data_IF_041184935898
#
_entry.id   IF_041184935898
#
_cell.length_a   1.000
_cell.length_b   1.000
_cell.length_c   1.000
_cell.angle_alpha   90.00
_cell.angle_beta   90.00
_cell.angle_gamma   90.00
#
_symmetry.space_group_name_H-M   'P 1'
#
loop_
_entity.id
_entity.type
_entity.pdbx_description
1 polymer ?
#
# COMPACT_ATOMS: atom_id res chain seq x y z
N UNK A 1 -45.54 -5.73 25.18
CA UNK A 1 -45.59 -4.91 23.47
C UNK A 1 -45.35 -3.89 23.75
N UNK A 2 -44.45 -3.34 23.02
CA UNK A 2 -43.58 -2.28 22.61
C UNK A 2 -44.81 -1.04 22.18
N UNK A 3 -44.66 0.22 23.27
CA UNK A 3 -45.46 1.33 23.09
C UNK A 3 -45.40 1.93 21.75
N UNK A 4 -46.37 3.10 21.24
CA UNK A 4 -45.78 3.72 20.25
C UNK A 4 -44.74 4.59 20.18
N UNK A 5 -44.95 5.29 21.03
CA UNK A 5 -43.64 5.61 21.18
C UNK A 5 -42.11 5.54 21.36
N UNK A 6 -42.09 4.39 21.42
CA UNK A 6 -40.89 3.25 22.22
C UNK A 6 -40.23 3.04 20.22
N UNK A 7 -41.63 2.51 19.12
CA UNK A 7 -41.52 2.59 17.75
C UNK A 7 -41.21 3.60 17.27
N UNK A 8 -41.61 4.83 17.18
CA UNK A 8 -41.03 5.82 16.79
C UNK A 8 -40.07 6.35 17.46
N UNK A 9 -39.51 6.28 18.12
CA UNK A 9 -37.99 6.33 18.43
C UNK A 9 -37.30 5.60 18.14
N UNK A 10 -37.55 4.59 18.02
CA UNK A 10 -36.70 3.13 17.05
C UNK A 10 -36.37 3.91 15.52
N UNK A 11 -37.68 4.16 15.19
CA UNK A 11 -37.65 4.66 13.63
C UNK A 11 -36.84 5.60 13.58
N UNK A 12 -36.61 6.94 14.10
CA UNK A 12 -35.97 8.29 14.29
C UNK A 12 -34.28 8.03 14.14
N UNK A 13 -34.20 6.56 15.06
CA UNK A 13 -32.63 6.67 15.26
C UNK A 13 -32.36 5.72 14.05
N UNK A 14 -33.04 4.68 13.73
CA UNK A 14 -32.52 4.16 12.41
C UNK A 14 -32.38 5.09 10.65
N UNK A 15 -33.78 6.72 10.89
CA UNK A 15 -33.89 7.58 10.12
C UNK A 15 -32.37 8.05 10.30
N UNK A 16 -31.79 8.43 11.66
CA UNK A 16 -30.60 9.31 11.93
C UNK A 16 -29.39 8.38 11.76
N UNK A 17 -29.57 6.98 11.90
CA UNK A 17 -28.18 6.49 11.28
C UNK A 17 -27.88 6.11 10.22
N UNK A 18 -29.18 6.03 9.13
CA UNK A 18 -28.63 5.87 7.75
C UNK A 18 -28.36 7.64 7.26
N UNK A 19 -29.12 8.61 7.59
CA UNK A 19 -28.33 9.78 7.24
C UNK A 19 -26.72 9.73 7.84
N UNK A 20 -26.36 9.55 8.96
CA UNK A 20 -24.85 9.44 9.34
C UNK A 20 -24.32 8.62 8.36
N UNK A 21 -24.35 7.06 7.70
CA UNK A 21 -24.34 6.47 7.27
C UNK A 21 -23.75 6.89 5.47
N UNK A 22 -24.40 7.90 4.69
CA UNK A 22 -24.62 8.61 3.75
C UNK A 22 -23.73 9.99 3.70
N UNK A 23 -23.62 10.77 5.12
CA UNK A 23 -22.57 11.65 5.27
C UNK A 23 -21.20 10.89 5.16
N UNK A 24 -21.44 10.00 5.92
CA UNK A 24 -20.05 9.08 5.90
C UNK A 24 -19.18 8.53 4.81
N UNK A 25 -20.20 8.44 3.87
CA UNK A 25 -19.85 7.55 2.39
C UNK A 25 -19.24 8.95 1.85
N UNK A 26 -20.06 10.14 2.08
CA UNK A 26 -19.96 11.14 1.01
C UNK A 26 -18.26 11.78 1.41
N UNK A 27 -18.25 11.87 2.90
CA UNK A 27 -16.55 12.37 3.52
C UNK A 27 -15.84 11.34 2.85
N UNK A 28 -16.07 10.02 2.38
CA UNK A 28 -15.00 8.95 2.51
C UNK A 28 -14.44 9.30 0.60
N UNK A 29 -15.32 9.46 0.18
CA UNK A 29 -15.65 9.81 -1.40
C UNK A 29 -14.51 11.08 -1.24
N UNK A 30 -14.96 11.86 -1.13
CA UNK A 30 -14.10 13.48 -0.90
C UNK A 30 -12.69 13.50 -0.48
N UNK A 31 -12.62 12.73 0.60
CA UNK A 31 -10.91 12.11 1.25
C UNK A 31 -10.89 11.59 0.29
N UNK A 32 -11.11 10.42 -0.33
CA UNK A 32 -10.62 9.44 -1.57
C UNK A 32 -10.43 10.37 -2.61
N UNK A 33 -10.73 11.08 -3.16
CA UNK A 33 -11.03 12.26 -4.10
C UNK A 33 -9.33 12.78 -4.01
N UNK A 34 -9.34 13.62 -2.64
CA UNK A 34 -8.39 14.32 -2.29
C UNK A 34 -7.25 14.39 -2.15
N UNK A 35 -7.16 12.74 -1.62
CA UNK A 35 -5.98 11.83 -1.00
C UNK A 35 -4.81 11.10 -2.41
N UNK A 36 -5.96 10.53 -3.76
CA UNK A 36 -5.69 9.25 -4.47
C UNK A 36 -4.88 10.63 -4.93
N UNK A 37 -3.43 11.72 -5.38
CA UNK A 37 -2.75 12.29 -6.26
C UNK A 37 -1.67 12.10 -5.61
N UNK A 38 -1.79 12.01 -4.26
CA UNK A 38 -1.08 11.71 -2.78
C UNK A 38 -0.39 10.44 -2.70
N UNK A 39 -1.45 9.54 -3.20
CA UNK A 39 -1.22 8.21 -3.02
C UNK A 39 -0.54 7.62 -4.17
N UNK A 40 -0.59 7.90 -5.31
CA UNK A 40 -0.42 7.73 -7.12
C UNK A 40 1.00 8.31 -6.66
N UNK A 41 1.35 9.75 -6.38
CA UNK A 41 2.64 9.70 -6.37
C UNK A 41 3.82 9.31 -5.36
N UNK A 42 3.32 8.50 -3.72
CA UNK A 42 3.70 8.01 -3.07
C UNK A 42 4.18 6.71 -4.17
N UNK A 43 3.34 5.99 -4.21
CA UNK A 43 3.77 4.51 -4.84
C UNK A 43 4.39 4.76 -5.80
N UNK A 44 4.65 5.98 -6.77
CA UNK A 44 5.98 5.71 -7.56
C UNK A 44 7.15 6.03 -7.16
N UNK A 45 7.14 6.87 -6.02
CA UNK A 45 8.51 6.55 -5.36
C UNK A 45 8.85 5.34 -4.44
N UNK A 46 7.70 4.93 -4.22
CA UNK A 46 8.12 3.62 -3.30
C UNK A 46 8.52 2.63 -4.46
N UNK A 47 8.13 2.46 -5.42
CA UNK A 47 8.14 1.94 -6.82
C UNK A 47 9.86 2.32 -7.39
N UNK A 48 10.20 3.71 -7.68
CA UNK A 48 11.79 3.93 -7.44
C UNK A 48 12.81 3.37 -6.51
N UNK A 49 11.90 3.63 -5.38
CA UNK A 49 13.42 2.79 -4.02
C UNK A 49 12.88 1.01 -4.48
N UNK A 50 12.45 0.52 -5.10
CA UNK A 50 11.75 -1.41 -5.09
C UNK A 50 12.98 -0.94 -6.16
N UNK A 51 12.88 -0.38 -7.35
CA UNK A 51 14.24 -0.50 -8.48
C UNK A 51 15.64 -0.15 -7.69
N UNK A 52 15.92 0.45 -6.89
CA UNK A 52 16.85 0.97 -6.39
C UNK A 52 17.57 0.21 -5.64
N UNK A 53 17.42 -0.42 -4.81
CA UNK A 53 17.19 -1.73 -3.97
C UNK A 53 17.04 -3.05 -4.16
N UNK A 54 16.23 -3.01 -5.42
CA UNK A 54 16.04 -4.43 -5.86
C UNK A 54 16.50 -4.80 -7.36
N UNK A 55 17.42 -3.89 -8.08
CA UNK A 55 18.18 -3.77 -9.28
C UNK A 55 19.36 -4.88 -9.24
N UNK A 56 19.35 -5.97 -10.11
CA UNK A 56 20.40 -7.12 -10.09
C UNK A 56 21.60 -6.03 -10.59
N UNK A 57 22.62 -6.34 -10.34
CA UNK A 57 23.84 -5.74 -10.06
C UNK A 57 24.13 -5.96 -11.83
N UNK A 58 24.04 -6.91 -12.16
CA UNK A 58 24.55 -7.82 -13.62
C UNK A 58 23.77 -8.45 -13.91
N UNK A 59 23.02 -8.60 -15.40
CA UNK A 59 22.51 -9.39 -16.20
C UNK A 59 23.57 -10.38 -17.01
N UNK A 60 24.21 -10.37 -16.58
CA UNK A 60 25.66 -11.44 -16.77
C UNK A 60 25.85 -12.84 -16.52
N UNK A 61 25.77 -13.41 -17.17
CA UNK A 61 25.40 -15.27 -16.68
C UNK A 61 27.07 -15.67 -16.50
N UNK A 62 28.16 -15.02 -16.48
CA UNK A 62 29.31 -14.81 -16.58
C UNK A 62 29.71 -14.68 -15.11
N UNK A 63 29.24 -13.57 -14.62
CA UNK A 63 29.36 -12.91 -13.49
C UNK A 63 28.70 -14.05 -12.23
N UNK A 64 27.90 -15.03 -12.39
CA UNK A 64 26.92 -15.80 -11.69
C UNK A 64 27.37 -17.39 -11.40
N UNK A 65 28.40 -17.97 -12.51
CA UNK A 65 28.85 -19.14 -12.63
C UNK A 65 30.43 -19.11 -12.23
N UNK A 66 31.44 -17.97 -12.25
CA UNK A 66 32.89 -17.76 -12.32
C UNK A 66 33.19 -17.42 -11.39
N UNK A 67 34.74 -17.13 -11.67
CA UNK A 67 35.71 -15.82 -10.76
C UNK A 67 34.56 -14.99 -10.86
N UNK A 68 34.07 -14.30 -9.61
CA UNK A 68 33.12 -13.07 -10.12
C UNK A 68 34.57 -12.20 -8.99
N UNK A 69 34.55 -10.62 -9.77
CA UNK A 69 35.49 -10.15 -9.11
C UNK A 69 34.95 -9.55 -7.58
N UNK A 70 35.69 -9.94 -6.36
CA UNK A 70 35.38 -9.33 -4.97
C UNK A 70 34.31 -8.29 -4.86
N UNK A 71 34.20 -6.86 -5.42
CA UNK A 71 33.30 -6.31 -5.49
C UNK A 71 31.93 -6.52 -5.54
N UNK A 72 31.99 -7.42 -6.87
CA UNK A 72 30.51 -7.78 -7.10
C UNK A 72 29.52 -8.89 -6.24
N UNK A 73 30.68 -9.70 -5.49
CA UNK A 73 30.39 -10.81 -4.48
C UNK A 73 29.64 -10.08 -3.20
N UNK A 74 30.72 -8.99 -2.99
CA UNK A 74 30.12 -7.57 -1.86
C UNK A 74 28.89 -7.16 -2.62
N UNK A 75 28.53 -6.62 -3.29
CA UNK A 75 27.56 -5.98 -3.35
C UNK A 75 26.35 -7.14 -3.46
N UNK A 76 26.51 -8.60 -3.94
CA UNK A 76 25.66 -9.67 -3.61
C UNK A 76 25.07 -9.53 -2.64
N UNK A 77 26.07 -9.75 -1.76
CA UNK A 77 25.95 -10.03 -0.20
C UNK A 77 25.00 -8.97 0.19
N UNK A 78 25.41 -7.93 0.25
CA UNK A 78 24.64 -6.56 0.61
C UNK A 78 23.35 -6.43 0.60
N UNK A 79 22.87 -6.84 -0.96
CA UNK A 79 21.81 -6.83 -1.57
C UNK A 79 20.96 -7.77 -0.91
N UNK A 80 21.49 -9.02 -0.70
CA UNK A 80 21.05 -10.37 0.41
C UNK A 80 20.93 -9.88 1.63
N UNK A 81 21.54 -9.06 2.45
CA UNK A 81 21.70 -8.39 3.74
C UNK A 81 20.47 -8.47 4.48
N UNK A 82 20.25 -9.00 5.50
CA UNK A 82 18.63 -8.98 6.48
C UNK A 82 18.47 -7.83 6.42
N UNK A 83 18.91 -6.46 6.64
CA UNK A 83 18.80 -4.86 6.63
C UNK A 83 18.15 -4.85 5.50
N UNK A 84 18.78 -5.07 3.96
CA UNK A 84 18.13 -4.77 2.65
C UNK A 84 16.71 -5.27 2.29
N UNK A 85 16.99 -6.81 2.87
CA UNK A 85 15.33 -7.71 2.89
C UNK A 85 14.43 -7.47 3.77
N UNK A 86 14.94 -6.90 5.06
CA UNK A 86 13.57 -6.08 5.35
C UNK A 86 13.32 -4.53 4.73
N UNK A 87 14.49 -4.19 4.26
CA UNK A 87 14.14 -2.93 3.57
C UNK A 87 12.75 -3.30 2.59
N UNK A 88 13.12 -3.82 1.65
CA UNK A 88 12.11 -4.39 0.35
C UNK A 88 10.94 -5.09 1.05
N UNK A 89 10.61 -5.59 1.91
CA UNK A 89 9.93 -6.01 2.60
C UNK A 89 9.02 -5.19 2.91
N UNK A 90 9.34 -3.91 3.65
CA UNK A 90 8.83 -2.73 4.13
C UNK A 90 7.89 -2.52 3.15
N UNK A 91 9.01 -1.99 1.78
CA UNK A 91 8.78 -1.33 0.86
C UNK A 91 7.46 -1.74 -0.12
N UNK A 92 7.64 -3.11 -0.47
CA UNK A 92 6.76 -3.77 -0.47
C UNK A 92 5.34 -4.22 0.10
N UNK A 93 5.16 -4.40 1.33
CA UNK A 93 3.97 -3.76 1.90
C UNK A 93 3.26 -2.61 1.63
N UNK A 94 4.32 -1.36 1.65
CA UNK A 94 3.71 -0.16 1.77
C UNK A 94 2.75 0.01 0.21
N UNK A 95 3.56 -0.84 -1.39
CA UNK A 95 3.50 -0.12 -2.21
C UNK A 95 1.80 -1.27 -2.05
N UNK A 96 1.70 -2.95 -1.81
CA UNK A 96 0.42 -3.35 -1.93
C UNK A 96 -0.68 -2.55 -1.21
N UNK A 97 -0.49 -1.64 -0.30
CA UNK A 97 -1.20 -0.72 0.69
C UNK A 97 -2.07 0.25 -0.38
N UNK A 98 -0.20 0.95 -0.84
CA UNK A 98 -1.23 2.31 -1.80
C UNK A 98 -2.19 1.43 -2.88
N UNK A 99 -1.88 0.05 -3.53
CA UNK A 99 -2.75 -0.03 -4.71
C UNK A 99 -3.79 -0.69 -4.26
N UNK A 100 -4.01 -1.12 -3.05
CA UNK A 100 -5.62 -1.39 -2.29
C UNK A 100 -6.23 0.03 -2.15
N UNK A 101 -5.16 1.01 -1.17
CA UNK A 101 -6.40 2.83 -1.73
C UNK A 101 -6.49 2.77 -2.79
N UNK A 102 -5.53 3.41 -3.90
CA UNK A 102 -5.89 3.48 -5.31
C UNK A 102 -7.25 2.56 -5.70
N UNK A 103 -6.86 1.33 -5.72
CA UNK A 103 -8.35 0.58 -6.17
C UNK A 103 -7.63 -0.26 -7.24
N UNK A 104 -6.44 -0.07 -8.04
CA UNK A 104 -6.40 -0.73 -9.33
C UNK A 104 -6.53 -2.15 -9.31
N UNK A 105 -6.53 -3.00 -8.20
CA UNK A 105 -7.13 -4.44 -8.66
C UNK A 105 -7.97 -4.47 -9.65
N UNK A 106 -7.61 -5.05 -10.83
CA UNK A 106 -8.82 -5.08 -11.95
C UNK A 106 -8.00 -6.20 -12.11
#
# INVERSE_FOLDING_TARGET
>A
MLCKRHRNVALKRLDAARQKQEQQAEDRELHRAKMLPEWRAERERVEADMERYGGSLTNDRAAYGGQSHPSIRRKQLQALSDTNVQRMAKLSKRWQRLTDLIGDHK
#
